data_IF_237534811625
#
_entry.id   IF_237534811625
#
_cell.length_a   1.000
_cell.length_b   1.000
_cell.length_c   1.000
_cell.angle_alpha   90.00
_cell.angle_beta   90.00
_cell.angle_gamma   90.00
#
_symmetry.space_group_name_H-M   'P 1'
#
loop_
_entity.id
_entity.type
_entity.pdbx_description
1 polymer ?
#
# COMPACT_ATOMS: atom_id res chain seq x y z
N UNK A 1 -14.16 -3.36 -7.37
CA UNK A 1 -13.38 -2.36 -7.94
C UNK A 1 -14.44 -2.48 -9.34
N UNK A 2 -15.49 -1.96 -9.44
CA UNK A 2 -16.26 -2.46 -10.49
C UNK A 2 -16.53 -0.53 -11.44
N UNK A 3 -15.42 0.05 -11.49
CA UNK A 3 -15.65 1.08 -12.13
C UNK A 3 -14.48 1.57 -12.93
N UNK A 4 -14.81 2.26 -14.22
CA UNK A 4 -13.97 2.73 -15.18
C UNK A 4 -12.90 1.46 -16.48
N UNK A 5 -13.12 2.15 -17.63
CA UNK A 5 -12.48 2.26 -18.91
C UNK A 5 -11.64 0.45 -19.04
N UNK A 6 -11.73 -0.11 -18.46
CA UNK A 6 -11.29 -1.52 -19.04
C UNK A 6 -12.02 -2.92 -18.66
N UNK A 7 -12.55 -3.95 -19.96
CA UNK A 7 -12.76 -4.84 -19.14
C UNK A 7 -11.98 -5.71 -17.98
N UNK A 8 -12.52 -6.92 -17.52
CA UNK A 8 -11.85 -7.96 -16.80
C UNK A 8 -10.35 -8.33 -17.46
N UNK A 9 -10.33 -8.86 -18.83
CA UNK A 9 -9.71 -9.47 -19.25
C UNK A 9 -8.83 -8.18 -20.10
N UNK A 10 -9.13 -7.43 -20.76
CA UNK A 10 -8.13 -6.29 -21.26
C UNK A 10 -7.40 -5.78 -20.17
N UNK A 11 -8.19 -5.91 -18.57
CA UNK A 11 -7.07 -5.16 -17.44
C UNK A 11 -5.71 -6.35 -17.36
N UNK A 12 -6.59 -7.63 -17.33
CA UNK A 12 -5.99 -8.79 -17.40
C UNK A 12 -4.48 -8.45 -18.31
N UNK A 13 -4.51 -8.55 -19.01
CA UNK A 13 -3.86 -8.29 -20.11
C UNK A 13 -2.75 -7.15 -20.37
N UNK A 14 -3.24 -6.36 -19.94
CA UNK A 14 -2.59 -5.01 -19.72
C UNK A 14 -2.09 -4.91 -18.22
N UNK A 15 -1.78 -5.49 -17.11
CA UNK A 15 -1.08 -6.05 -16.47
C UNK A 15 -0.15 -7.32 -16.35
N UNK A 16 -0.34 -8.00 -17.14
CA UNK A 16 0.40 -9.22 -17.87
C UNK A 16 0.37 -10.24 -16.67
N UNK A 17 -1.21 -10.78 -16.46
CA UNK A 17 -1.86 -11.61 -15.40
C UNK A 17 -2.64 -12.43 -15.63
N UNK A 18 -3.33 -13.56 -15.50
CA UNK A 18 -4.76 -13.96 -15.50
C UNK A 18 -5.49 -13.32 -15.26
N UNK A 19 -6.90 -13.62 -15.73
CA UNK A 19 -8.33 -12.92 -15.79
C UNK A 19 -8.53 -13.80 -15.03
N UNK A 20 -8.10 -14.99 -14.26
CA UNK A 20 -8.66 -15.28 -12.86
C UNK A 20 -8.30 -15.51 -12.60
N UNK A 21 -6.80 -14.87 -11.90
CA UNK A 21 -6.05 -14.02 -11.05
C UNK A 21 -6.69 -12.76 -10.29
N UNK A 22 -6.78 -11.74 -11.53
CA UNK A 22 -7.16 -10.79 -11.50
C UNK A 22 -8.92 -10.79 -10.83
N UNK A 23 -9.70 -11.73 -11.24
CA UNK A 23 -10.91 -11.49 -10.30
C UNK A 23 -10.72 -12.31 -8.92
N UNK A 24 -10.02 -12.70 -8.64
CA UNK A 24 -9.93 -13.34 -7.41
C UNK A 24 -8.88 -12.23 -6.28
N UNK A 25 -8.41 -11.45 -7.07
CA UNK A 25 -7.98 -9.98 -6.24
C UNK A 25 -9.38 -9.13 -5.92
N UNK A 26 -10.11 -9.29 -7.39
CA UNK A 26 -11.09 -7.90 -7.02
C UNK A 26 -12.39 -8.55 -6.40
N UNK A 27 -12.65 -9.88 -6.23
CA UNK A 27 -13.04 -10.34 -5.16
C UNK A 27 -12.90 -10.95 -3.98
N UNK A 28 -11.45 -10.68 -3.75
CA UNK A 28 -10.75 -10.95 -2.28
C UNK A 28 -10.96 -12.76 -1.65
N UNK A 29 -10.70 -13.26 -2.93
CA UNK A 29 -10.59 -14.69 -2.90
C UNK A 29 -9.28 -14.92 -3.08
N UNK A 30 -8.50 -14.00 -3.37
CA UNK A 30 -6.99 -14.28 -3.32
C UNK A 30 -6.29 -14.25 -2.13
N UNK A 31 -5.71 -15.62 -1.41
CA UNK A 31 -5.28 -15.96 -0.61
C UNK A 31 -3.87 -15.13 0.21
N UNK A 32 -3.04 -15.03 -1.46
CA UNK A 32 -1.83 -14.16 -0.73
C UNK A 32 -1.91 -13.10 -1.85
N UNK A 33 -2.06 -11.93 -0.56
CA UNK A 33 -1.47 -10.69 -1.02
C UNK A 33 -1.07 -9.81 -2.13
N UNK A 34 -1.58 -9.73 -3.26
CA UNK A 34 -0.54 -9.09 -5.13
C UNK A 34 0.73 -8.61 -4.59
N UNK A 35 1.97 -8.96 -5.54
CA UNK A 35 3.19 -8.74 -4.95
C UNK A 35 2.79 -6.60 -5.35
N UNK A 36 3.61 -6.19 -4.16
CA UNK A 36 4.09 -4.39 -4.42
C UNK A 36 4.56 -4.28 -5.94
N UNK A 37 4.99 -4.64 -7.12
CA UNK A 37 5.26 -3.96 -8.33
C UNK A 37 3.49 -4.75 -9.18
N UNK A 38 2.86 -5.26 -8.53
CA UNK A 38 1.41 -5.31 -9.12
C UNK A 38 0.56 -4.25 -8.70
N UNK A 39 0.52 -4.20 -7.72
CA UNK A 39 0.14 -2.97 -7.41
C UNK A 39 0.79 -2.12 -7.51
N UNK A 40 1.42 -1.58 -8.14
CA UNK A 40 2.18 -0.08 -8.30
C UNK A 40 1.32 -0.27 -9.76
N UNK A 41 1.52 -1.25 -10.49
CA UNK A 41 0.74 -1.56 -11.97
C UNK A 41 -0.74 -1.17 -11.73
N UNK A 42 -1.71 -1.84 -11.14
CA UNK A 42 -2.76 -1.36 -10.82
C UNK A 42 -2.99 0.45 -10.52
N UNK A 43 -2.37 0.48 -9.37
CA UNK A 43 -1.99 2.01 -9.44
C UNK A 43 -1.93 3.23 -10.48
N UNK A 44 -1.01 2.91 -11.13
CA UNK A 44 -0.55 2.92 -12.67
C UNK A 44 -2.01 3.43 -13.53
N UNK A 45 -2.43 2.41 -13.65
CA UNK A 45 -3.39 1.84 -14.60
C UNK A 45 -4.34 2.43 -14.34
N UNK A 46 -5.09 2.36 -12.83
CA UNK A 46 -6.08 2.82 -12.62
C UNK A 46 -6.31 4.33 -12.04
N UNK A 47 -5.19 4.98 -12.03
CA UNK A 47 -4.70 6.27 -11.09
C UNK A 47 -5.29 6.39 -9.63
N UNK A 48 -5.43 5.96 -9.21
CA UNK A 48 -5.45 5.01 -7.72
C UNK A 48 -3.90 5.27 -6.92
N UNK A 49 -4.49 5.72 -5.72
CA UNK A 49 -3.52 5.64 -4.85
C UNK A 49 -2.78 4.59 -4.35
N UNK A 50 -1.44 4.29 -4.75
CA UNK A 50 -0.47 3.32 -4.10
C UNK A 50 -0.51 2.84 -2.64
N UNK A 51 -0.21 3.67 -1.98
CA UNK A 51 -0.24 3.20 -0.66
C UNK A 51 -1.63 2.80 0.03
N UNK A 52 -2.63 3.74 -0.44
CA UNK A 52 -3.54 3.08 -0.29
C UNK A 52 -3.86 1.35 -0.67
N UNK A 53 -3.52 1.29 -1.90
CA UNK A 53 -3.53 -0.39 -2.33
C UNK A 53 -2.83 -1.34 -1.02
N UNK A 54 -1.82 -0.58 -0.83
CA UNK A 54 -0.73 -1.73 -0.01
C UNK A 54 -1.15 -1.83 1.02
N UNK A 55 -1.72 -0.80 2.00
CA UNK A 55 -2.40 -0.72 2.80
C UNK A 55 -3.95 -1.43 2.96
N UNK A 56 -4.69 -1.83 1.74
CA UNK A 56 -5.77 -2.59 2.09
C UNK A 56 -5.29 -4.19 1.43
N UNK A 57 -4.29 -4.21 0.74
CA UNK A 57 -3.52 -5.39 0.85
C UNK A 57 -2.91 -6.10 2.27
N UNK A 58 -2.74 -5.37 2.98
CA UNK A 58 -2.06 -5.17 4.06
C UNK A 58 -0.78 -5.41 4.66
N UNK A 59 -0.52 -4.83 3.46
CA UNK A 59 1.78 -4.97 3.15
C UNK A 59 1.88 -3.25 3.05
N UNK A 60 3.23 -3.14 3.75
CA UNK A 60 3.97 -1.91 3.41
C UNK A 60 4.90 -2.25 2.39
N UNK A 61 5.16 -0.82 1.59
CA UNK A 61 6.46 -1.20 0.39
C UNK A 61 7.39 -0.93 1.46
N UNK A 62 8.42 -1.40 0.29
CA UNK A 62 10.07 -2.01 0.40
C UNK A 62 10.72 -1.37 0.73
N UNK A 63 10.30 0.17 0.24
CA UNK A 63 10.99 1.50 0.49
C UNK A 63 10.92 1.66 2.25
N UNK A 64 9.56 1.83 2.54
CA UNK A 64 9.11 1.83 3.78
C UNK A 64 9.83 0.83 5.16
N UNK A 65 9.83 -0.27 4.08
CA UNK A 65 10.25 -1.33 5.23
C UNK A 65 11.54 -1.35 5.37
N UNK A 66 12.42 -0.99 4.55
CA UNK A 66 13.50 -0.82 4.28
C UNK A 66 14.50 1.09 5.49
N UNK A 67 13.70 1.62 4.92
CA UNK A 67 13.48 3.00 5.96
C UNK A 67 13.56 2.53 7.14
N UNK A 68 12.33 1.59 7.97
CA UNK A 68 11.88 1.31 8.83
C UNK A 68 13.00 0.38 9.69
N UNK A 69 14.35 -0.52 9.28
CA UNK A 69 14.68 -1.67 8.96
C UNK A 69 16.44 -0.91 9.57
N UNK A 70 16.77 0.46 8.71
CA UNK A 70 18.17 1.16 8.87
C UNK A 70 18.12 1.71 10.16
N UNK A 71 17.25 2.07 10.40
CA UNK A 71 17.49 2.56 11.58
C UNK A 71 16.32 1.96 13.06
N UNK A 72 17.84 1.75 13.92
CA UNK A 72 17.42 1.04 15.27
C UNK A 72 16.34 1.19 16.01
N UNK A 73 16.18 2.57 16.13
CA UNK A 73 15.24 3.71 16.85
C UNK A 73 13.78 3.18 16.28
N UNK A 74 13.64 3.33 14.70
CA UNK A 74 12.94 3.97 14.56
C UNK A 74 11.50 2.85 14.69
N UNK A 75 11.66 1.10 14.79
CA UNK A 75 11.14 0.35 15.48
C UNK A 75 10.70 0.33 16.50
N UNK A 76 11.48 0.75 17.55
CA UNK A 76 11.27 0.82 19.14
C UNK A 76 10.01 1.99 19.14
N UNK A 77 10.59 3.11 18.21
CA UNK A 77 9.23 4.47 18.02
C UNK A 77 8.22 4.41 17.25
N UNK A 78 7.80 3.41 16.53
CA UNK A 78 6.24 2.92 16.06
C UNK A 78 5.61 2.05 17.26
N UNK A 79 6.71 1.38 17.84
CA UNK A 79 6.18 0.60 19.19
C UNK A 79 5.41 1.21 19.95
N UNK A 80 6.29 2.05 20.70
CA UNK A 80 5.79 3.13 21.75
C UNK A 80 4.58 4.16 20.98
N UNK A 81 3.90 4.56 19.41
CA UNK A 81 3.56 5.41 19.51
C UNK A 81 2.07 4.61 19.18
N UNK A 82 1.99 3.38 18.36
CA UNK A 82 0.63 2.41 18.69
C UNK A 82 0.43 2.54 20.10
N UNK A 83 1.55 1.86 21.04
CA UNK A 83 1.02 1.89 22.34
C UNK A 83 0.32 3.12 23.00
N UNK A 84 0.42 4.41 22.56
CA UNK A 84 0.11 5.77 23.12
C UNK A 84 -1.36 5.98 22.08
N UNK A 85 -1.69 5.36 21.48
CA UNK A 85 -2.84 5.40 20.30
C UNK A 85 -2.16 6.22 19.16
N UNK A 86 -1.39 6.89 19.03
CA UNK A 86 -0.62 8.20 18.27
C UNK A 86 -1.31 7.82 16.90
N UNK A 87 -1.92 8.37 16.02
CA UNK A 87 -2.70 8.17 14.23
C UNK A 87 -1.52 9.01 13.66
N UNK A 88 -1.73 8.39 12.31
CA UNK A 88 -1.13 9.94 11.63
C UNK A 88 -1.64 10.68 11.35
N UNK A 89 -2.17 11.71 12.00
CA UNK A 89 -2.69 12.89 12.44
C UNK A 89 -1.90 13.34 13.14
N UNK A 90 -1.59 12.77 14.53
CA UNK A 90 -1.14 12.87 15.48
C UNK A 90 0.69 13.07 15.20
N UNK A 91 0.78 12.12 14.24
CA UNK A 91 2.45 12.04 14.39
C UNK A 91 2.53 12.98 13.15
N UNK A 92 1.86 13.15 12.12
CA UNK A 92 2.20 14.72 10.97
C UNK A 92 2.10 16.13 11.91
N UNK A 93 0.91 16.32 12.80
CA UNK A 93 1.64 17.10 13.40
C UNK A 93 3.25 17.42 14.40
N UNK A 94 3.37 16.10 14.87
CA UNK A 94 4.92 16.13 15.18
C UNK A 94 5.98 16.61 14.42
N UNK A 95 5.47 16.39 13.17
CA UNK A 95 6.39 16.87 11.57
C UNK A 95 6.40 18.29 11.63
N UNK A 96 5.86 19.19 11.49
CA UNK A 96 5.31 20.22 11.49
C UNK A 96 6.12 20.82 12.54
N UNK A 97 6.20 20.79 13.27
CA UNK A 97 6.91 21.21 14.72
C UNK A 97 8.47 21.02 14.64
N UNK A 98 9.05 20.02 13.72
CA UNK A 98 10.81 19.96 13.98
C UNK A 98 10.94 20.69 12.96
N UNK A 99 10.36 21.53 12.00
CA UNK A 99 10.90 22.39 10.53
C UNK A 99 10.65 23.70 10.84
N UNK A 100 10.48 24.09 12.47
CA UNK A 100 10.37 25.87 12.91
C UNK A 100 11.46 26.07 13.72
N UNK A 101 12.69 25.17 13.37
CA UNK A 101 14.11 25.94 14.60
C UNK A 101 14.83 26.38 13.53
#
# INVERSE_FOLDING_TARGET
MRDGKFGLREMAKMLEISPAYLSRIETNEEKNPPAEELLQKIADLLGDDFDKLMSLAGRVSTDVKEYITQDEGLPQFLRTARQQGLTSRDLGEMLKHKGKK
#
